data_IF_480113495173
#
_entry.id   IF_480113495173
#
_cell.length_a   1.000
_cell.length_b   1.000
_cell.length_c   1.000
_cell.angle_alpha   90.00
_cell.angle_beta   90.00
_cell.angle_gamma   90.00
#
_symmetry.space_group_name_H-M   'P 1'
#
loop_
_entity.id
_entity.type
_entity.pdbx_description
1 polymer ?
#
# COMPACT_ATOMS: atom_id res chain seq x y z
N UNK A 1 -8.95 52.83 27.38
CA UNK A 1 -7.93 51.48 27.18
C UNK A 1 -7.06 51.18 26.29
N UNK A 2 -5.55 51.03 26.23
CA UNK A 2 -4.88 50.50 25.27
C UNK A 2 -4.95 49.92 24.21
N UNK A 3 -5.84 48.24 24.73
CA UNK A 3 -6.53 47.58 23.91
C UNK A 3 -7.80 48.26 23.05
N UNK A 4 -8.22 49.30 23.40
CA UNK A 4 -9.44 49.29 22.64
C UNK A 4 -9.05 50.75 21.52
N UNK A 5 -7.70 51.27 21.81
CA UNK A 5 -7.11 51.88 20.89
C UNK A 5 -5.66 51.18 19.93
N UNK A 6 -5.75 50.16 20.25
CA UNK A 6 -4.95 49.10 19.21
C UNK A 6 -6.25 48.71 18.38
N UNK A 7 -7.47 47.99 18.71
CA UNK A 7 -8.46 47.51 17.83
C UNK A 7 -8.94 48.57 16.78
N UNK A 8 -8.67 50.00 17.48
CA UNK A 8 -9.19 51.17 16.37
C UNK A 8 -8.20 51.26 15.68
N UNK A 9 -7.00 51.09 15.88
CA UNK A 9 -5.67 51.10 15.19
C UNK A 9 -5.84 50.14 14.10
N UNK A 10 -6.19 49.13 14.55
CA UNK A 10 -6.57 47.56 13.62
C UNK A 10 -7.79 47.95 12.94
N UNK A 11 -8.21 48.64 12.58
CA UNK A 11 -9.58 48.74 12.25
C UNK A 11 -9.12 49.77 11.27
N UNK A 12 -8.63 50.73 11.04
CA UNK A 12 -7.94 52.05 10.14
C UNK A 12 -7.26 51.23 9.64
N UNK A 13 -6.57 50.47 9.79
CA UNK A 13 -5.23 49.39 8.97
C UNK A 13 -5.91 48.86 7.89
N UNK A 14 -6.84 48.12 8.39
CA UNK A 14 -8.09 47.12 7.39
C UNK A 14 -8.55 48.05 6.58
N UNK A 15 -9.17 48.93 6.69
CA UNK A 15 -9.95 50.00 6.23
C UNK A 15 -8.59 50.45 5.29
N UNK A 16 -7.73 51.09 5.16
CA UNK A 16 -6.95 51.63 4.57
C UNK A 16 -6.24 50.71 3.84
N UNK A 17 -6.05 49.23 3.83
CA UNK A 17 -5.66 48.46 2.79
C UNK A 17 -6.67 48.15 2.00
N UNK A 18 -8.11 47.92 1.95
CA UNK A 18 -8.95 47.81 1.59
C UNK A 18 -9.20 48.94 0.47
N UNK A 19 -8.92 49.83 1.19
CA UNK A 19 -8.71 51.00 -0.18
C UNK A 19 -7.11 50.85 -0.88
N UNK A 20 -6.22 50.56 -1.07
CA UNK A 20 -5.10 50.51 -1.40
C UNK A 20 -5.02 49.27 -2.44
N UNK A 21 -6.01 48.25 -2.12
CA UNK A 21 -6.43 46.75 -2.82
C UNK A 21 -7.49 47.13 -3.83
N UNK A 22 -8.46 48.47 -4.57
CA UNK A 22 -9.15 48.73 -5.28
C UNK A 22 -7.96 49.02 -6.35
N UNK A 23 -7.17 49.76 -7.01
CA UNK A 23 -6.06 49.95 -7.29
C UNK A 23 -4.97 48.94 -7.81
N UNK A 24 -5.76 47.81 -7.92
CA UNK A 24 -4.74 47.45 -9.48
C UNK A 24 -3.49 46.76 -8.10
N UNK A 25 -3.37 45.22 -7.88
CA UNK A 25 -1.81 44.71 -7.86
C UNK A 25 -2.64 42.97 -7.53
N UNK A 26 -1.69 42.54 -8.47
CA UNK A 26 -2.05 40.85 -8.31
C UNK A 26 -0.88 39.94 -7.10
N UNK A 27 -0.73 40.61 -6.19
CA UNK A 27 -0.19 40.00 -5.23
C UNK A 27 -1.07 39.77 -3.86
N UNK A 28 -1.18 38.47 -3.16
CA UNK A 28 -1.89 38.32 -2.01
C UNK A 28 -0.84 38.49 -1.01
N UNK A 29 -0.84 39.45 -0.20
CA UNK A 29 0.28 39.71 1.09
C UNK A 29 -0.22 39.10 2.22
N UNK A 30 -1.11 38.55 2.42
CA UNK A 30 -1.55 37.72 3.83
C UNK A 30 -1.42 36.04 2.80
N UNK A 31 -0.43 35.23 3.92
CA UNK A 31 -0.57 34.10 3.96
C UNK A 31 -1.29 33.07 4.84
N UNK A 32 -2.20 32.01 4.13
CA UNK A 32 -3.26 31.58 4.73
C UNK A 32 -2.72 30.22 4.62
N UNK A 33 -4.17 29.21 5.36
CA UNK A 33 -3.66 28.11 5.65
C UNK A 33 -3.53 27.01 4.59
N UNK A 34 -3.96 27.52 3.34
CA UNK A 34 -3.47 26.91 1.94
C UNK A 34 -2.39 27.10 1.85
N UNK A 35 -1.81 28.37 1.79
CA UNK A 35 -0.36 28.80 1.17
C UNK A 35 0.57 27.98 2.14
N UNK A 36 0.30 27.87 3.71
CA UNK A 36 1.06 26.86 4.00
C UNK A 36 1.24 25.44 3.81
N UNK A 37 -0.16 24.89 3.39
CA UNK A 37 -0.13 23.71 3.27
C UNK A 37 0.50 23.57 1.85
N UNK A 38 0.59 23.93 0.97
CA UNK A 38 0.85 23.89 -0.17
C UNK A 38 2.39 23.90 -0.10
N UNK A 39 3.01 24.78 0.44
CA UNK A 39 4.47 25.21 0.86
C UNK A 39 4.66 24.19 1.78
N UNK A 40 4.05 22.79 3.21
CA UNK A 40 4.81 21.81 3.08
C UNK A 40 4.99 20.43 2.12
N UNK A 41 3.53 20.83 1.25
CA UNK A 41 3.28 19.55 0.22
C UNK A 41 4.15 19.25 -0.49
N UNK A 42 4.45 21.07 -1.19
CA UNK A 42 5.99 20.65 -1.99
C UNK A 42 7.36 20.74 -1.17
N UNK A 43 7.50 20.63 0.06
CA UNK A 43 8.48 19.67 0.41
C UNK A 43 8.78 18.30 1.19
N UNK A 44 7.65 18.22 1.48
CA UNK A 44 7.07 16.94 1.87
C UNK A 44 6.77 15.79 0.64
N UNK A 45 6.27 16.26 -0.87
CA UNK A 45 5.56 15.77 -2.11
C UNK A 45 3.54 15.32 -1.38
N UNK A 46 3.55 15.94 0.60
CA UNK A 46 2.14 15.02 0.61
C UNK A 46 1.04 16.29 0.85
N UNK A 47 0.25 15.94 0.23
CA UNK A 47 -1.30 17.21 0.84
C UNK A 47 -1.12 17.05 2.70
N UNK A 48 -1.03 18.63 2.68
CA UNK A 48 -1.19 18.91 4.22
C UNK A 48 -2.52 19.32 4.47
N UNK A 49 -3.33 19.86 3.35
CA UNK A 49 -4.68 20.84 3.35
C UNK A 49 -5.88 20.02 4.47
N UNK A 50 -6.29 20.64 4.51
CA UNK A 50 -8.21 19.82 4.64
C UNK A 50 -8.22 19.58 3.18
N UNK A 51 -9.25 18.23 3.90
CA UNK A 51 -9.68 17.42 2.40
C UNK A 51 -10.09 18.24 1.71
N UNK A 52 -9.39 18.13 0.52
CA UNK A 52 -9.85 18.67 -0.99
C UNK A 52 -11.59 18.00 -1.55
N UNK A 53 -11.87 18.78 -2.01
CA UNK A 53 -13.57 17.74 -2.36
C UNK A 53 -12.84 16.82 -3.20
N UNK A 54 -11.28 17.02 -4.16
CA UNK A 54 -11.01 15.74 -4.90
C UNK A 54 -10.36 14.54 -3.83
N UNK A 55 -9.68 14.93 -2.94
CA UNK A 55 -9.47 13.92 -1.75
C UNK A 55 -10.68 13.32 -0.95
N UNK A 56 -11.59 14.17 -0.52
CA UNK A 56 -13.07 13.64 -0.17
C UNK A 56 -13.54 12.57 -0.87
N UNK A 57 -13.49 12.72 -2.27
CA UNK A 57 -14.27 11.85 -3.53
C UNK A 57 -13.03 10.65 -3.35
N UNK A 58 -12.12 10.80 -3.57
CA UNK A 58 -10.95 10.03 -3.63
C UNK A 58 -10.93 8.79 -2.27
N UNK A 59 -11.16 9.49 -0.71
CA UNK A 59 -11.87 8.42 0.46
C UNK A 59 -13.16 8.09 0.40
N UNK A 60 -14.19 8.45 -0.69
CA UNK A 60 -15.24 7.88 -0.41
C UNK A 60 -15.60 6.33 -1.16
N UNK A 61 -14.40 6.67 -2.18
CA UNK A 61 -14.46 5.45 -3.06
C UNK A 61 -13.43 4.46 -3.32
N UNK A 62 -12.47 4.51 -2.07
CA UNK A 62 -11.30 4.15 -1.78
C UNK A 62 -11.32 2.70 -1.80
N UNK A 63 -12.48 1.54 -1.31
CA UNK A 63 -12.95 0.66 -1.88
C UNK A 63 -12.45 0.01 -3.18
N UNK A 64 -13.05 0.48 -3.71
CA UNK A 64 -13.18 0.59 -5.15
C UNK A 64 -11.73 1.14 -6.37
N UNK A 65 -11.13 2.03 -5.71
CA UNK A 65 -9.97 2.49 -6.36
C UNK A 65 -8.74 1.22 -6.32
N UNK A 66 -8.70 0.92 -4.84
CA UNK A 66 -7.90 -0.11 -4.25
C UNK A 66 -8.14 -1.34 -4.72
N UNK A 67 -9.39 -2.10 -4.64
CA UNK A 67 -10.10 -2.94 -5.18
C UNK A 67 -10.07 -3.16 -6.65
N UNK A 68 -9.39 -2.23 -7.92
CA UNK A 68 -8.90 -2.76 -8.98
C UNK A 68 -7.42 -3.57 -9.23
N UNK A 69 -6.32 -3.07 -8.10
CA UNK A 69 -5.49 -3.45 -7.92
C UNK A 69 -5.44 -5.02 -6.97
N UNK A 70 -6.24 -4.85 -5.90
CA UNK A 70 -6.23 -6.11 -5.08
C UNK A 70 -7.51 -6.98 -5.03
N UNK A 71 -7.46 -8.10 -5.39
CA UNK A 71 -8.70 -8.79 -6.03
C UNK A 71 -9.37 -9.76 -5.10
N UNK A 72 -10.56 -9.79 -4.78
CA UNK A 72 -10.85 -10.92 -3.64
C UNK A 72 -11.08 -10.26 -2.04
N UNK A 73 -10.82 -9.13 -1.87
CA UNK A 73 -10.31 -9.02 -0.43
C UNK A 73 -11.45 -7.92 0.23
N UNK A 74 -12.71 -8.31 -0.31
CA UNK A 74 -13.27 -7.10 0.04
C UNK A 74 -13.77 -6.47 1.32
N UNK A 75 -13.66 -7.47 2.58
CA UNK A 75 -13.20 -7.57 3.98
C UNK A 75 -12.07 -6.79 3.93
N UNK A 76 -11.13 -7.12 3.88
CA UNK A 76 -10.21 -6.37 4.38
C UNK A 76 -9.99 -4.80 3.57
N UNK A 77 -10.48 -4.78 1.92
CA UNK A 77 -11.00 -3.60 1.63
C UNK A 77 -11.49 -2.33 2.94
N UNK A 78 -12.94 -3.29 2.99
CA UNK A 78 -13.83 -2.29 3.72
C UNK A 78 -13.36 -1.81 5.38
N UNK A 79 -12.11 -2.78 5.70
CA UNK A 79 -11.39 -2.48 6.98
C UNK A 79 -10.55 -1.69 7.19
N UNK A 80 -9.70 -1.35 5.94
CA UNK A 80 -8.30 -0.73 5.69
C UNK A 80 -9.09 0.81 5.15
N UNK A 81 -10.06 0.73 4.40
CA UNK A 81 -10.85 2.33 3.69
C UNK A 81 -11.46 2.78 4.98
N UNK A 82 -12.16 1.82 6.26
CA UNK A 82 -13.08 2.67 7.13
C UNK A 82 -12.00 3.06 8.44
N UNK A 83 -10.74 2.37 8.69
CA UNK A 83 -9.75 3.42 9.59
C UNK A 83 -9.20 4.76 8.90
N UNK A 84 -8.54 4.26 8.11
CA UNK A 84 -8.40 5.50 6.99
C UNK A 84 -9.08 6.57 6.85
N UNK A 85 -10.46 6.90 6.59
CA UNK A 85 -11.62 7.73 6.85
C UNK A 85 -11.57 8.16 8.11
N UNK A 86 -11.36 7.32 9.54
CA UNK A 86 -11.65 7.49 10.66
C UNK A 86 -10.60 8.55 11.04
N UNK A 87 -9.24 8.32 10.11
CA UNK A 87 -8.05 9.19 10.45
C UNK A 87 -8.24 10.27 9.75
N UNK A 88 -8.28 10.03 8.51
CA UNK A 88 -8.39 11.46 8.00
C UNK A 88 -9.70 12.71 7.91
N UNK A 89 -10.86 12.21 8.86
CA UNK A 89 -12.28 12.77 9.14
C UNK A 89 -11.91 13.69 10.69
N UNK A 90 -10.78 13.23 11.42
CA UNK A 90 -10.43 13.65 12.80
C UNK A 90 -10.90 12.97 14.10
N UNK A 91 -11.52 12.04 13.39
CA UNK A 91 -12.18 10.75 14.30
C UNK A 91 -10.92 9.80 15.11
N UNK A 92 -10.40 9.74 14.49
CA UNK A 92 -8.92 9.16 15.50
C UNK A 92 -7.98 10.07 16.33
N UNK A 93 -7.79 9.33 17.15
CA UNK A 93 -6.53 9.70 18.26
C UNK A 93 -5.15 10.31 17.54
N UNK A 94 -4.96 11.86 17.58
CA UNK A 94 -3.86 12.09 17.06
C UNK A 94 -2.39 11.88 17.51
N UNK A 95 -2.43 11.18 18.23
CA UNK A 95 -1.40 10.30 18.84
C UNK A 95 -1.14 9.30 18.22
N UNK A 96 -1.61 8.62 17.55
CA UNK A 96 -1.40 7.20 17.11
C UNK A 96 -1.33 7.20 15.66
N UNK A 97 -0.29 5.97 14.73
CA UNK A 97 -0.41 6.31 13.65
C UNK A 97 -1.87 6.08 12.82
N UNK A 98 -2.34 6.50 11.37
CA UNK A 98 -2.98 6.81 10.60
C UNK A 98 -3.82 5.65 11.03
N UNK A 99 -3.40 4.27 11.10
CA UNK A 99 -4.06 3.28 11.30
C UNK A 99 -3.19 2.17 11.29
N UNK A 100 -3.33 1.32 12.36
CA UNK A 100 -2.41 -0.27 13.01
C UNK A 100 -3.26 -1.45 12.24
N UNK A 101 -2.75 -2.00 11.50
CA UNK A 101 -3.24 -3.65 11.30
C UNK A 101 -2.99 -4.55 11.35
N UNK A 102 -3.59 -5.62 11.31
CA UNK A 102 -2.64 -7.43 11.10
C UNK A 102 -3.40 -7.58 10.01
N UNK A 103 -2.61 -8.19 9.76
CA UNK A 103 -2.81 -8.93 8.41
C UNK A 103 -2.36 -10.24 8.53
N UNK A 104 -3.55 -11.32 8.48
CA UNK A 104 -3.89 -12.69 8.68
C UNK A 104 -4.03 -13.22 7.24
N UNK A 105 -3.47 -14.31 7.06
CA UNK A 105 -4.01 -15.19 5.93
C UNK A 105 -2.92 -16.13 5.39
N UNK A 106 -2.97 -17.11 4.25
CA UNK A 106 -2.30 -17.37 3.86
C UNK A 106 -1.33 -16.79 2.45
N UNK A 107 0.26 -17.50 2.31
CA UNK A 107 0.86 -16.18 1.59
C UNK A 107 0.34 -16.35 0.05
N UNK A 108 0.71 -15.10 -0.28
CA UNK A 108 0.02 -14.80 -1.85
C UNK A 108 -0.89 -14.64 -2.28
N UNK A 109 -2.29 -13.90 -1.10
CA UNK A 109 -3.42 -13.77 -1.33
C UNK A 109 -3.86 -12.40 -1.01
N UNK A 110 -2.62 -11.53 -1.17
CA UNK A 110 -2.94 -9.99 -1.58
C UNK A 110 -2.31 -9.10 -0.08
N UNK A 111 -2.31 -9.62 0.66
CA UNK A 111 -1.42 -8.98 2.13
C UNK A 111 -0.31 -7.61 1.80
N UNK A 112 0.81 -7.90 1.13
CA UNK A 112 1.24 -7.40 0.94
C UNK A 112 1.41 -6.48 -0.24
N UNK A 113 0.17 -6.48 -1.01
CA UNK A 113 -0.06 -5.90 -2.27
C UNK A 113 -0.81 -5.10 -1.66
N UNK A 114 -2.05 -5.42 -0.97
CA UNK A 114 -3.05 -4.09 -0.13
C UNK A 114 -2.26 -2.98 0.43
N UNK A 115 -0.71 -3.10 1.21
CA UNK A 115 -0.15 -2.21 1.51
C UNK A 115 0.70 -1.39 0.58
N UNK A 116 0.83 -2.16 -0.50
CA UNK A 116 1.87 -0.99 -1.95
C UNK A 116 0.63 -0.16 -2.32
N UNK A 117 -0.89 -0.96 -2.45
CA UNK A 117 -1.49 -0.15 -3.18
C UNK A 117 -1.92 1.26 -2.39
N UNK A 118 -2.61 0.90 -0.98
CA UNK A 118 -2.12 1.51 0.40
C UNK A 118 -1.27 2.92 0.06
N UNK A 119 -0.03 2.57 -0.06
CA UNK A 119 0.88 3.61 -0.25
C UNK A 119 1.19 4.62 -1.50
N UNK A 120 0.48 3.54 -3.05
CA UNK A 120 -0.12 4.66 -3.76
C UNK A 120 -0.81 5.76 -3.69
N UNK A 121 -2.35 4.57 -2.79
CA UNK A 121 -3.47 5.48 -2.56
C UNK A 121 -3.22 7.00 -1.73
N UNK A 122 -2.51 6.86 -0.57
CA UNK A 122 -2.30 7.89 0.14
C UNK A 122 -1.41 8.84 0.17
N UNK A 123 -0.15 8.40 -0.87
CA UNK A 123 1.16 8.98 -0.76
C UNK A 123 1.54 9.41 -2.20
N UNK A 124 0.54 9.20 -3.18
CA UNK A 124 0.81 9.11 -4.39
C UNK A 124 2.32 8.28 -4.76
N UNK A 125 2.56 7.06 -4.26
CA UNK A 125 4.20 6.52 -4.38
C UNK A 125 3.92 5.58 -4.07
N UNK A 126 3.80 4.25 -4.79
CA UNK A 126 3.88 3.04 -4.09
C UNK A 126 5.14 2.57 -3.39
N UNK A 127 6.48 3.36 -3.64
CA UNK A 127 7.42 3.27 -3.02
C UNK A 127 7.40 4.33 -1.52
N UNK A 128 6.76 4.85 -0.82
CA UNK A 128 5.92 4.93 -0.16
C UNK A 128 5.81 3.98 1.12
N UNK A 129 6.41 2.82 0.83
CA UNK A 129 6.36 1.94 1.63
C UNK A 129 7.88 1.35 2.33
N UNK A 130 7.72 1.35 3.62
CA UNK A 130 9.05 1.15 4.38
C UNK A 130 8.64 -0.44 4.95
N UNK A 131 9.48 -1.48 4.41
CA UNK A 131 8.89 -3.58 4.19
C UNK A 131 10.38 -3.36 5.50
N UNK A 132 10.06 -4.24 6.66
CA UNK A 132 10.68 -4.64 7.40
C UNK A 132 10.66 -6.21 7.82
N UNK A 133 11.57 -6.83 7.49
CA UNK A 133 11.17 -8.85 6.98
C UNK A 133 11.63 -8.96 8.95
N UNK A 134 10.73 -9.07 9.52
CA UNK A 134 10.58 -9.97 11.22
C UNK A 134 11.46 -10.99 11.09
N UNK A 135 11.88 -11.83 10.46
CA UNK A 135 12.81 -13.06 10.13
C UNK A 135 14.16 -12.26 10.21
N UNK A 136 14.25 -10.89 10.20
CA UNK A 136 16.05 -10.95 10.53
C UNK A 136 16.05 -10.08 11.79
N UNK A 137 14.79 -10.16 12.29
CA UNK A 137 14.84 -9.85 13.98
C UNK A 137 14.41 -10.81 14.85
N UNK A 138 14.71 -12.37 14.51
CA UNK A 138 14.76 -13.83 15.36
C UNK A 138 15.46 -13.33 16.22
N UNK A 139 16.25 -12.78 16.48
CA UNK A 139 17.36 -12.98 18.00
C UNK A 139 17.42 -11.39 18.72
N UNK A 140 17.63 -11.68 20.12
CA UNK A 140 17.89 -10.70 20.55
C UNK A 140 18.44 -9.16 20.47
N UNK A 141 19.63 -9.59 19.89
CA UNK A 141 20.81 -8.54 19.66
C UNK A 141 20.58 -7.76 18.64
N UNK A 142 19.57 -8.28 17.07
CA UNK A 142 19.04 -7.62 16.18
C UNK A 142 18.06 -6.86 16.13
N UNK A 143 16.89 -6.73 17.56
CA UNK A 143 16.73 -5.80 17.45
C UNK A 143 17.18 -4.47 17.93
N UNK A 144 18.40 -4.34 18.29
CA UNK A 144 19.00 -2.84 18.19
C UNK A 144 19.27 -2.55 16.72
N UNK A 145 19.19 -3.00 16.01
CA UNK A 145 19.45 -2.33 14.58
C UNK A 145 18.07 -1.86 14.09
N UNK A 146 16.99 -2.32 14.71
CA UNK A 146 15.35 -2.00 14.23
C UNK A 146 15.59 0.01 14.57
N UNK A 147 16.20 -0.02 15.75
CA UNK A 147 15.98 1.43 16.38
C UNK A 147 17.28 2.24 16.48
N UNK A 148 18.16 1.35 16.35
CA UNK A 148 19.47 1.81 16.48
C UNK A 148 20.22 1.71 17.59
N UNK A 149 21.76 1.34 17.94
CA UNK A 149 22.26 1.08 18.49
C UNK A 149 22.45 1.98 19.93
N UNK A 150 22.54 1.15 21.05
CA UNK A 150 22.91 2.78 22.09
C UNK A 150 24.40 2.96 21.76
N UNK A 151 24.60 4.45 22.79
CA UNK A 151 26.33 4.97 22.71
C UNK A 151 27.56 3.80 22.75
N UNK A 152 28.49 3.09 22.03
CA UNK A 152 29.27 2.63 22.53
C UNK A 152 29.23 1.36 21.94
N UNK A 153 28.31 1.07 21.31
CA UNK A 153 28.31 -0.26 20.64
C UNK A 153 28.76 -0.35 18.73
N UNK A 154 28.74 -1.68 18.30
CA UNK A 154 28.89 -1.32 16.85
C UNK A 154 27.80 -1.38 16.06
N UNK A 155 27.54 0.04 15.13
CA UNK A 155 26.39 0.23 14.64
C UNK A 155 26.29 1.15 14.81
N UNK A 156 26.39 1.88 16.20
CA UNK A 156 25.95 3.63 16.45
C UNK A 156 25.82 4.54 15.61
N UNK A 157 26.23 4.90 14.97
CA UNK A 157 26.52 5.75 13.60
C UNK A 157 25.49 5.51 12.63
N UNK A 158 25.27 4.79 12.42
CA UNK A 158 23.94 4.22 11.73
C UNK A 158 23.15 4.03 11.62
N UNK A 159 22.50 4.59 12.77
CA UNK A 159 20.87 4.99 13.31
C UNK A 159 20.51 3.31 12.64
N UNK A 160 19.05 3.95 13.37
CA UNK A 160 17.74 2.59 13.11
C UNK A 160 17.51 2.41 11.87
N UNK A 161 17.12 0.94 11.18
CA UNK A 161 16.50 0.57 10.07
C UNK A 161 15.10 1.20 10.26
N UNK A 162 14.17 1.37 11.03
CA UNK A 162 12.77 2.05 10.98
C UNK A 162 13.32 3.30 11.61
N UNK A 163 13.95 3.77 12.84
CA UNK A 163 14.08 5.33 12.86
C UNK A 163 13.97 5.95 11.70
N UNK A 164 15.25 5.96 11.14
CA UNK A 164 15.94 6.22 10.01
C UNK A 164 15.38 6.35 8.56
N UNK A 165 14.64 5.23 7.95
CA UNK A 165 13.78 5.28 7.04
C UNK A 165 12.20 6.47 7.33
N UNK A 166 11.67 6.44 8.53
CA UNK A 166 10.88 6.94 9.19
C UNK A 166 10.88 8.14 8.93
N UNK A 167 11.96 9.18 9.93
CA UNK A 167 12.78 10.18 10.07
C UNK A 167 12.73 10.32 8.56
N UNK A 168 13.59 9.92 7.61
CA UNK A 168 13.40 10.80 6.42
C UNK A 168 12.07 10.70 5.15
N UNK A 169 10.94 9.77 5.40
CA UNK A 169 10.20 9.88 4.67
C UNK A 169 8.61 8.96 6.09
N UNK A 170 8.24 10.69 6.79
CA UNK A 170 7.48 10.06 7.70
C UNK A 170 5.97 9.95 7.19
N UNK A 171 5.75 10.25 6.04
CA UNK A 171 4.77 9.75 5.78
C UNK A 171 4.60 8.43 4.92
N UNK A 172 4.79 7.29 5.55
CA UNK A 172 4.78 5.71 4.93
C UNK A 172 3.95 5.28 5.24
N UNK A 173 3.74 3.93 4.13
CA UNK A 173 3.14 2.49 5.34
C UNK A 173 4.26 1.94 5.53
N UNK A 174 4.55 1.51 6.74
CA UNK A 174 5.07 0.83 7.31
C UNK A 174 5.11 -1.05 7.61
N UNK A 175 5.70 -1.99 6.79
CA UNK A 175 5.14 -3.11 6.74
C UNK A 175 5.94 -4.03 7.44
N UNK A 176 5.54 -4.34 8.81
CA UNK A 176 6.47 -5.39 9.14
C UNK A 176 5.62 -6.71 9.21
N UNK A 177 6.74 -7.79 7.94
CA UNK A 177 6.25 -8.89 7.58
C UNK A 177 6.41 -9.99 8.09
N UNK A 178 5.74 -10.84 8.07
CA UNK A 178 5.92 -12.25 8.90
C UNK A 178 6.34 -12.18 10.87
N UNK A 179 5.57 -11.39 11.37
CA UNK A 179 5.62 -10.77 12.46
C UNK A 179 6.15 -11.76 13.60
N UNK A 180 5.19 -13.05 13.48
CA UNK A 180 5.15 -14.17 14.29
C UNK A 180 6.95 -14.41 14.64
N UNK A 181 7.87 -14.25 13.23
CA UNK A 181 9.03 -14.78 13.79
C UNK A 181 10.12 -13.58 14.14
N UNK A 182 9.34 -12.57 14.97
CA UNK A 182 10.06 -11.46 15.40
C UNK A 182 10.16 -12.23 16.88
N UNK A 183 11.28 -11.11 17.57
CA UNK A 183 11.86 -11.46 19.00
C UNK A 183 11.20 -10.86 19.50
N UNK A 184 10.74 -11.63 20.76
CA UNK A 184 9.62 -10.66 22.20
C UNK A 184 9.76 -9.42 22.06
N UNK A 185 11.73 -8.75 21.75
CA UNK A 185 11.45 -7.31 22.21
C UNK A 185 10.71 -6.80 21.21
N UNK A 186 11.38 -6.67 20.40
CA UNK A 186 10.52 -5.89 19.14
C UNK A 186 9.19 -5.51 19.52
N UNK A 187 8.36 -6.53 19.97
CA UNK A 187 6.89 -6.39 20.02
C UNK A 187 7.13 -5.08 21.35
N UNK A 188 7.27 -5.09 22.32
CA UNK A 188 8.08 -4.03 23.27
C UNK A 188 8.12 -2.24 22.52
N UNK A 189 8.90 -2.23 21.57
CA UNK A 189 9.08 -1.50 20.54
C UNK A 189 8.00 -1.04 19.48
N UNK A 190 7.05 -1.76 19.22
CA UNK A 190 6.32 -1.69 18.44
C UNK A 190 4.91 -1.30 19.17
N UNK A 191 4.90 -1.94 20.59
CA UNK A 191 3.69 -1.04 21.80
C UNK A 191 3.82 0.58 21.83
N UNK A 192 5.36 0.57 22.18
CA UNK A 192 5.34 2.15 22.22
C UNK A 192 5.41 2.99 20.77
N UNK A 193 5.18 2.33 19.57
CA UNK A 193 4.91 2.74 18.18
C UNK A 193 3.40 3.41 18.26
N UNK A 194 2.72 2.12 18.91
CA UNK A 194 1.37 1.93 18.01
C UNK A 194 0.65 2.97 19.76
N UNK A 195 1.21 3.01 20.83
CA UNK A 195 0.43 4.12 21.58
C UNK A 195 0.92 5.40 21.49
N UNK A 196 2.13 5.53 21.31
CA UNK A 196 2.30 7.15 21.95
C UNK A 196 2.51 7.80 20.10
N UNK A 197 2.95 6.66 18.79
CA UNK A 197 3.13 7.68 17.52
C UNK A 197 4.15 7.77 17.58
N UNK A 198 5.33 7.15 18.43
CA UNK A 198 6.42 7.98 18.20
C UNK A 198 7.44 6.77 18.80
N UNK A 199 8.81 6.50 18.06
CA UNK A 199 9.57 6.20 19.06
C UNK A 199 10.77 6.78 19.14
N UNK A 200 12.02 6.87 20.19
CA UNK A 200 13.08 7.32 20.47
C UNK A 200 14.27 6.25 20.01
N UNK A 201 14.86 6.95 19.04
CA UNK A 201 16.07 5.77 18.30
C UNK A 201 17.47 5.80 19.53
N UNK A 202 18.13 4.87 19.39
CA UNK A 202 19.35 4.59 20.53
C UNK A 202 20.11 5.91 20.48
N UNK A 203 19.72 7.14 20.21
CA UNK A 203 20.85 8.57 19.95
C UNK A 203 19.96 9.37 20.79
N UNK A 204 18.80 8.75 21.68
CA UNK A 204 17.49 9.72 22.10
C UNK A 204 16.82 10.61 21.39
N UNK A 205 16.69 10.08 19.88
CA UNK A 205 16.08 11.12 19.24
C UNK A 205 14.63 10.67 18.55
N UNK A 206 13.56 11.64 18.94
CA UNK A 206 12.25 10.83 18.80
C UNK A 206 11.70 11.35 17.39
N UNK A 207 11.18 10.47 16.73
CA UNK A 207 10.63 9.50 15.56
C UNK A 207 9.00 9.59 15.32
N UNK A 208 8.44 10.25 14.72
CA UNK A 208 7.04 10.67 14.12
C UNK A 208 6.70 9.48 13.55
N UNK A 209 5.81 9.29 14.11
CA UNK A 209 4.70 7.75 13.14
C UNK A 209 3.29 8.18 13.35
N UNK A 210 2.68 8.99 14.18
CA UNK A 210 1.36 9.53 13.44
C UNK A 210 0.96 9.46 12.26
N UNK A 211 1.63 10.21 11.21
CA UNK A 211 1.37 10.02 9.63
C UNK A 211 2.04 8.86 8.90
N UNK A 212 2.06 7.89 9.28
CA UNK A 212 2.11 6.57 9.19
C UNK A 212 1.35 5.87 8.96
N UNK A 213 1.06 4.22 8.10
CA UNK A 213 0.01 3.53 8.04
C UNK A 213 0.97 2.25 8.53
N UNK A 214 0.73 1.69 9.64
CA UNK A 214 1.10 0.61 10.07
C UNK A 214 0.50 -0.92 9.95
N UNK A 215 0.99 -1.53 9.07
CA UNK A 215 0.45 -2.85 8.70
C UNK A 215 1.51 -3.68 9.03
N UNK A 216 1.36 -5.10 9.86
CA UNK A 216 1.85 -6.45 10.51
C UNK A 216 1.24 -7.30 9.77
N UNK A 217 1.80 -8.39 9.04
CA UNK A 217 1.37 -9.26 8.12
C UNK A 217 2.25 -10.72 8.76
N UNK A 218 1.00 -11.89 8.99
CA UNK A 218 1.25 -13.12 9.58
C UNK A 218 0.73 -14.16 8.34
N UNK A 219 1.19 -15.27 8.68
CA UNK A 219 1.01 -16.41 7.87
C UNK A 219 0.04 -17.46 9.00
N UNK A 220 -0.09 -16.89 10.18
CA UNK A 220 -0.19 -17.70 11.25
C UNK A 220 -2.01 -18.34 11.03
N UNK A 221 -2.05 -19.59 11.14
CA UNK A 221 -3.73 -20.02 11.01
C UNK A 221 -3.61 -20.63 9.10
N UNK A 222 -2.37 -20.33 8.43
CA UNK A 222 -2.63 -20.77 7.14
C UNK A 222 -3.43 -22.20 6.72
N UNK A 223 -2.68 -22.86 8.14
CA UNK A 223 -3.77 -24.53 7.61
C UNK A 223 -4.77 -24.60 8.39
N UNK A 224 -5.44 -23.59 8.78
CA UNK A 224 -6.95 -23.80 8.67
C UNK A 224 -7.99 -23.80 7.85
N UNK A 225 -7.38 -22.86 6.70
CA UNK A 225 -7.95 -22.58 5.56
C UNK A 225 -8.51 -23.52 4.75
N UNK A 226 -7.31 -24.95 5.19
CA UNK A 226 -7.13 -25.56 4.16
C UNK A 226 -7.84 -27.06 4.90
N UNK A 227 -8.10 -26.74 6.07
CA UNK A 227 -8.90 -28.29 7.07
C UNK A 227 -10.41 -27.14 6.89
N UNK A 228 -10.62 -26.21 6.57
CA UNK A 228 -11.96 -25.98 6.53
C UNK A 228 -12.43 -24.95 6.06
N UNK A 229 -13.81 -25.37 5.19
CA UNK A 229 -14.23 -24.33 3.63
C UNK A 229 -15.16 -23.42 3.83
N UNK A 230 -15.65 -23.63 5.12
CA UNK A 230 -16.43 -22.70 5.68
C UNK A 230 -15.85 -21.49 6.64
N UNK A 231 -15.59 -20.49 6.00
CA UNK A 231 -15.51 -19.08 6.74
C UNK A 231 -15.97 -18.98 7.84
N UNK A 232 -17.32 -18.89 8.72
CA UNK A 232 -17.90 -18.87 10.06
C UNK A 232 -16.75 -19.63 10.90
N UNK A 233 -15.93 -20.92 10.64
CA UNK A 233 -15.26 -21.37 11.48
C UNK A 233 -13.85 -21.13 11.38
N UNK A 234 -13.64 -20.75 10.46
CA UNK A 234 -12.28 -20.20 10.18
C UNK A 234 -11.77 -19.15 11.23
N UNK A 235 -12.50 -17.69 11.17
CA UNK A 235 -12.49 -16.99 11.85
C UNK A 235 -12.19 -16.62 13.36
N UNK A 236 -13.04 -17.77 14.25
CA UNK A 236 -13.19 -18.21 15.53
C UNK A 236 -11.47 -19.08 15.79
N UNK A 237 -11.38 -19.82 15.09
CA UNK A 237 -10.25 -20.67 15.12
C UNK A 237 -8.76 -19.49 14.93
N UNK A 238 -8.59 -19.20 14.18
CA UNK A 238 -7.77 -18.18 13.56
C UNK A 238 -7.66 -17.28 14.87
N UNK A 239 -8.58 -16.84 15.21
CA UNK A 239 -8.78 -15.67 16.69
C UNK A 239 -8.07 -16.54 18.07
N UNK A 240 -8.46 -17.46 17.87
CA UNK A 240 -7.86 -18.22 19.17
C UNK A 240 -5.84 -18.32 18.77
N UNK A 241 -5.77 -19.06 17.82
CA UNK A 241 -4.42 -19.33 17.85
C UNK A 241 -3.76 -17.95 17.75
N UNK A 242 -4.32 -16.56 17.01
CA UNK A 242 -3.84 -15.53 17.47
C UNK A 242 -3.25 -15.35 18.93
N UNK A 243 -4.48 -15.48 19.35
CA UNK A 243 -4.32 -15.24 21.03
C UNK A 243 -3.24 -15.85 22.06
N UNK A 244 -3.50 -17.07 21.08
CA UNK A 244 -1.84 -17.98 21.79
C UNK A 244 -0.63 -17.84 21.34
N UNK A 245 -0.49 -17.24 20.37
CA UNK A 245 1.11 -16.59 20.14
C UNK A 245 1.23 -15.12 20.76
N UNK A 246 0.34 -13.92 20.06
CA UNK A 246 0.62 -13.07 20.51
C UNK A 246 -0.18 -12.22 21.80
N UNK A 247 0.36 -11.85 22.69
CA UNK A 247 0.08 -11.39 23.75
C UNK A 247 -1.08 -10.20 23.76
N UNK A 248 -2.17 -10.57 24.64
CA UNK A 248 -3.44 -9.37 24.16
C UNK A 248 -3.01 -7.90 24.41
N UNK A 249 -2.15 -7.91 25.00
CA UNK A 249 -1.74 -5.78 25.41
C UNK A 249 -1.30 -5.38 23.93
N UNK A 250 -0.63 -6.37 23.02
CA UNK A 250 -0.53 -6.22 21.77
C UNK A 250 -1.98 -5.88 20.92
N UNK A 251 -2.04 -7.10 21.14
CA UNK A 251 -3.55 -7.24 20.21
C UNK A 251 -4.58 -5.56 20.44
N UNK A 252 -4.17 -5.29 21.53
CA UNK A 252 -5.10 -4.31 21.84
C UNK A 252 -5.29 -3.23 21.31
N UNK A 253 -3.73 -2.73 21.03
CA UNK A 253 -3.40 -1.92 19.92
C UNK A 253 -3.36 -1.91 19.18
N UNK A 254 -3.70 -2.63 17.59
CA UNK A 254 -3.93 -2.98 16.95
C UNK A 254 -5.52 -2.24 16.70
N UNK A 255 -6.05 -1.45 15.50
CA UNK A 255 -6.86 -1.31 15.47
C UNK A 255 -8.16 -2.17 14.83
N UNK A 256 -7.55 -2.90 13.65
CA UNK A 256 -8.25 -3.76 12.87
C UNK A 256 -7.25 -5.11 12.70
N UNK A 257 -7.96 -6.32 13.17
CA UNK A 257 -7.22 -7.24 12.18
C UNK A 257 -7.70 -8.18 11.42
N UNK A 258 -7.27 -8.50 10.43
CA UNK A 258 -8.32 -8.52 9.16
C UNK A 258 -7.50 -9.93 8.65
N UNK A 259 -8.26 -10.38 7.98
CA UNK A 259 -8.24 -11.68 7.40
C UNK A 259 -8.45 -11.86 5.92
N UNK A 260 -7.37 -12.21 5.49
CA UNK A 260 -7.49 -12.50 4.08
C UNK A 260 -8.02 -14.00 3.50
N UNK A 261 -8.74 -14.04 2.71
CA UNK A 261 -9.32 -15.48 2.32
C UNK A 261 -8.07 -15.90 1.14
N UNK A 262 -8.00 -16.93 0.73
CA UNK A 262 -7.75 -17.90 -0.52
C UNK A 262 -8.51 -17.60 -1.74
N UNK A 263 -7.51 -17.22 -2.75
CA UNK A 263 -8.16 -16.58 -3.76
C UNK A 263 -8.93 -18.07 -4.67
N UNK A 264 -10.36 -18.15 -4.75
CA UNK A 264 -10.84 -18.30 -5.98
C UNK A 264 -10.33 -18.85 -7.54
N UNK A 265 -11.08 -19.25 -8.54
CA UNK A 265 -10.88 -19.43 -9.62
C UNK A 265 -11.17 -18.01 -10.16
N UNK A 266 -12.37 -17.55 -10.08
CA UNK A 266 -12.74 -16.16 -10.89
C UNK A 266 -11.57 -14.89 -10.25
N UNK A 267 -11.39 -14.75 -9.00
CA UNK A 267 -10.42 -13.84 -8.48
C UNK A 267 -8.46 -14.34 -8.81
N UNK A 268 -8.38 -15.54 -9.52
CA UNK A 268 -6.96 -15.49 -9.93
C UNK A 268 -6.98 -15.15 -11.76
N UNK A 269 -8.40 -15.71 -11.81
CA UNK A 269 -8.39 -14.70 -13.34
C UNK A 269 -8.58 -13.20 -13.89
N UNK A 270 -9.04 -12.53 -13.01
CA UNK A 270 -8.94 -11.44 -12.32
C UNK A 270 -7.40 -10.81 -12.30
N UNK A 271 -6.68 -11.69 -11.64
CA UNK A 271 -5.44 -10.98 -11.48
C UNK A 271 -4.56 -11.36 -12.55
N UNK A 272 -4.83 -12.57 -13.75
CA UNK A 272 -4.51 -12.86 -14.69
C UNK A 272 -4.76 -11.41 -15.48
N UNK A 273 -5.50 -10.96 -15.59
CA UNK A 273 -5.97 -9.97 -16.43
C UNK A 273 -5.30 -8.43 -15.95
N UNK A 274 -5.04 -8.31 -14.61
CA UNK A 274 -3.95 -7.45 -14.51
C UNK A 274 -2.67 -7.67 -14.53
N UNK A 275 -2.13 -8.53 -15.04
CA UNK A 275 -1.07 -8.88 -14.98
C UNK A 275 -0.51 -8.61 -16.28
N UNK A 276 -1.65 -9.62 -17.28
CA UNK A 276 -1.49 -9.07 -18.90
C UNK A 276 -1.86 -7.94 -19.11
N UNK A 277 -2.49 -6.82 -18.43
CA UNK A 277 -2.37 -5.00 -18.43
C UNK A 277 -1.06 -4.89 -18.79
N UNK A 278 -0.14 -5.25 -17.76
CA UNK A 278 1.11 -4.34 -17.75
C UNK A 278 1.58 -5.05 -19.35
N UNK A 279 1.28 -6.26 -19.56
CA UNK A 279 2.04 -6.35 -21.06
C UNK A 279 1.72 -5.83 -22.10
N UNK A 280 0.37 -5.46 -21.83
CA UNK A 280 -0.43 -5.15 -22.99
C UNK A 280 -0.07 -3.35 -23.14
N UNK A 281 0.37 -2.72 -21.89
CA UNK A 281 1.06 -1.24 -22.03
C UNK A 281 2.26 -1.35 -22.50
N UNK A 282 3.07 -2.39 -22.27
CA UNK A 282 5.05 -2.60 -23.04
C UNK A 282 4.34 -2.92 -24.68
N UNK A 283 3.49 -3.58 -24.90
CA UNK A 283 3.18 -3.75 -26.17
C UNK A 283 2.53 -2.83 -27.31
N UNK A 284 1.63 -1.77 -26.28
CA UNK A 284 1.11 -0.63 -27.19
C UNK A 284 2.35 0.24 -27.53
N UNK A 285 3.39 0.35 -27.12
CA UNK A 285 3.92 0.91 -27.24
C UNK A 285 5.04 0.63 -28.45
N UNK A 286 4.80 -0.76 -28.66
CA UNK A 286 5.02 -1.18 -30.26
C UNK A 286 4.02 -1.57 -31.29
N UNK A 287 2.93 -0.42 -30.90
CA UNK A 287 1.10 -0.59 -31.53
C UNK A 287 0.61 -2.10 -31.62
N UNK A 288 1.04 -2.76 -30.96
CA UNK A 288 0.85 -4.20 -30.95
C UNK A 288 -0.30 -4.50 -30.04
N UNK A 289 -1.91 -4.97 -30.31
CA UNK A 289 -2.49 -5.20 -29.41
C UNK A 289 -3.05 -6.27 -28.94
N UNK A 290 -2.98 -6.93 -28.05
CA UNK A 290 -3.25 -8.21 -27.40
C UNK A 290 -4.52 -8.66 -26.68
N UNK A 291 -4.93 -9.46 -27.59
CA UNK A 291 -6.52 -10.19 -27.06
C UNK A 291 -5.94 -11.50 -26.22
N UNK A 292 -6.33 -11.49 -25.14
CA UNK A 292 -6.29 -13.23 -24.84
C UNK A 292 -7.84 -13.42 -24.60
N UNK A 293 -7.59 -15.00 -24.83
CA UNK A 293 -9.58 -15.61 -24.67
C UNK A 293 -9.84 -16.37 -23.23
N UNK A 294 -10.87 -16.47 -23.02
CA UNK A 294 -10.99 -17.10 -21.38
C UNK A 294 -10.15 -18.40 -21.59
N UNK A 295 -9.88 -19.27 -22.42
CA UNK A 295 -9.73 -20.36 -22.53
C UNK A 295 -7.78 -20.26 -22.11
N UNK A 296 -7.50 -19.18 -22.59
CA UNK A 296 -5.58 -18.66 -22.48
C UNK A 296 -5.86 -18.29 -20.64
N UNK A 297 -6.72 -17.38 -20.60
CA UNK A 297 -6.88 -17.09 -19.04
C UNK A 297 -7.00 -18.19 -17.92
N UNK A 298 -7.99 -18.65 -18.20
CA UNK A 298 -8.01 -20.03 -17.21
C UNK A 298 -6.90 -21.10 -17.35
N UNK A 299 -5.82 -21.56 -18.64
CA UNK A 299 -5.08 -21.84 -18.40
C UNK A 299 -3.85 -21.52 -18.01
N UNK A 300 -3.33 -20.05 -17.90
CA UNK A 300 -2.85 -19.11 -16.78
C UNK A 300 -3.03 -19.26 -15.75
N UNK A 301 -4.26 -18.81 -15.06
CA UNK A 301 -4.93 -19.27 -13.80
C UNK A 301 -3.75 -20.39 -12.74
N UNK A 302 -4.42 -21.67 -13.75
CA UNK A 302 -4.36 -22.96 -13.70
C UNK A 302 -3.06 -23.51 -13.38
N UNK A 303 -2.00 -23.53 -14.19
CA UNK A 303 -0.68 -23.15 -14.38
C UNK A 303 0.36 -21.52 -13.50
N UNK A 304 -0.25 -20.82 -12.66
CA UNK A 304 -0.02 -19.81 -12.21
C UNK A 304 -0.31 -19.74 -10.75
N UNK A 305 -1.47 -20.35 -10.28
CA UNK A 305 -1.81 -20.73 -9.13
C UNK A 305 -1.07 -22.10 -7.99
N UNK A 306 -0.23 -21.89 -7.01
CA UNK A 306 -0.18 -22.59 -6.26
C UNK A 306 -0.96 -22.74 -4.99
N UNK A 307 -1.46 -23.41 -4.35
CA UNK A 307 -2.37 -23.95 -3.06
C UNK A 307 -1.27 -23.33 -1.79
N UNK A 308 -0.07 -23.42 -1.96
CA UNK A 308 1.06 -23.03 -0.85
C UNK A 308 1.30 -21.40 -1.02
N UNK A 309 1.53 -21.11 -2.65
CA UNK A 309 2.02 -19.76 -2.66
C UNK A 309 1.55 -18.76 -2.99
N UNK A 310 -0.19 -19.21 -3.24
CA UNK A 310 -0.91 -18.38 -4.09
C UNK A 310 -0.60 -18.13 -4.90
N UNK A 311 -1.37 -16.71 -5.78
CA UNK A 311 -0.46 -15.95 -7.12
C UNK A 311 0.61 -15.73 -7.28
N UNK A 312 1.42 -15.99 -5.87
CA UNK A 312 2.77 -15.17 -6.54
C UNK A 312 3.28 -15.79 -7.96
N UNK A 313 3.06 -17.42 -8.04
CA UNK A 313 4.03 -17.88 -8.90
C UNK A 313 3.27 -17.26 -10.64
N UNK A 314 2.45 -15.88 -10.60
CA UNK A 314 1.45 -15.98 -11.71
C UNK A 314 2.54 -15.23 -12.71
N UNK A 315 3.15 -14.27 -11.79
CA UNK A 315 3.76 -13.64 -12.88
C UNK A 315 5.23 -14.06 -14.12
N UNK A 316 5.63 -15.27 -13.21
CA UNK A 316 6.22 -16.44 -14.12
C UNK A 316 5.73 -17.14 -14.62
N UNK A 317 4.82 -17.75 -14.61
CA UNK A 317 3.62 -18.37 -15.53
C UNK A 317 3.52 -17.46 -17.02
N UNK A 318 3.42 -16.17 -16.19
CA UNK A 318 2.58 -15.25 -17.70
C UNK A 318 4.35 -15.35 -18.95
N UNK A 319 5.25 -15.08 -17.26
CA UNK A 319 6.19 -15.04 -18.60
C UNK A 319 6.41 -15.84 -19.47
N UNK A 320 7.10 -17.04 -18.84
CA UNK A 320 6.89 -18.19 -19.24
C UNK A 320 6.43 -18.96 -20.55
N UNK A 321 5.36 -18.44 -20.53
CA UNK A 321 3.86 -18.90 -21.44
C UNK A 321 3.27 -18.33 -22.52
N UNK A 322 3.86 -17.05 -21.86
CA UNK A 322 3.11 -15.24 -22.82
C UNK A 322 4.59 -14.89 -23.62
N UNK A 323 5.37 -14.20 -22.45
CA UNK A 323 5.87 -13.22 -22.69
C UNK A 323 7.07 -13.64 -23.69
N UNK A 324 7.74 -14.81 -23.18
CA UNK A 324 9.06 -15.46 -23.87
C UNK A 324 8.91 -15.61 -25.33
N UNK A 325 7.34 -16.37 -25.22
CA UNK A 325 7.23 -17.16 -27.31
C UNK A 325 6.54 -15.88 -27.66
N UNK A 326 6.31 -15.04 -27.47
CA UNK A 326 5.87 -14.07 -27.82
C UNK A 326 6.98 -12.91 -28.39
N UNK A 327 8.06 -12.75 -27.62
CA UNK A 327 9.44 -12.23 -27.53
C UNK A 327 10.26 -12.64 -28.95
N UNK A 328 10.09 -13.95 -28.95
CA UNK A 328 10.81 -15.11 -30.04
C UNK A 328 10.21 -14.48 -31.29
N UNK A 329 9.04 -14.72 -31.56
CA UNK A 329 8.24 -14.60 -32.63
C UNK A 329 7.85 -13.03 -33.30
N UNK A 330 8.43 -11.86 -32.52
CA UNK A 330 8.56 -10.87 -32.28
C UNK A 330 10.10 -10.87 -33.57
N UNK A 331 11.35 -11.18 -32.95
CA UNK A 331 12.40 -11.37 -33.37
C UNK A 331 12.56 -12.04 -34.55
N UNK A 332 11.38 -13.07 -34.75
CA UNK A 332 11.53 -14.33 -36.07
C UNK A 332 10.97 -13.06 -37.42
N UNK A 333 10.32 -11.87 -37.05
CA UNK A 333 9.37 -11.20 -37.13
C UNK A 333 7.97 -12.11 -38.32
N UNK A 334 7.51 -13.03 -37.28
CA UNK A 334 6.21 -13.26 -37.22
C UNK A 334 5.17 -12.31 -36.89
N UNK A 335 5.34 -11.68 -36.00
CA UNK A 335 4.71 -10.59 -35.26
C UNK A 335 5.11 -8.97 -35.68
N UNK A 336 4.46 -8.11 -35.85
CA UNK A 336 4.89 -7.10 -36.30
C UNK A 336 4.28 -5.95 -36.12
N UNK A 337 5.08 -4.40 -35.76
CA UNK A 337 4.01 -3.24 -34.80
C UNK A 337 2.92 -3.40 -35.79
N UNK A 338 2.01 -2.75 -35.04
CA UNK A 338 0.72 -2.38 -35.57
C UNK A 338 -0.36 -3.65 -35.58
N UNK A 339 0.42 -5.05 -35.40
CA UNK A 339 -0.60 -6.48 -35.08
C UNK A 339 -1.47 -6.61 -34.07
N UNK A 340 -2.76 -7.45 -34.36
CA UNK A 340 -3.40 -7.33 -33.04
C UNK A 340 -3.21 -9.12 -32.80
N UNK A 341 -2.64 -9.32 -31.86
CA UNK A 341 -2.27 -10.82 -31.49
C UNK A 341 -3.42 -11.29 -30.33
N UNK A 342 -3.67 -12.66 -30.87
CA UNK A 342 -4.54 -13.29 -29.69
C UNK A 342 -3.84 -14.34 -29.07
N UNK A 343 -4.14 -14.33 -27.99
CA UNK A 343 -3.34 -15.48 -27.44
C UNK A 343 -4.79 -16.50 -27.01
N UNK A 344 -4.07 -17.49 -27.47
CA UNK A 344 -5.47 -18.69 -27.12
C UNK A 344 -4.69 -19.78 -26.36
N UNK A 345 -5.61 -20.84 -25.90
CA UNK A 345 -5.13 -22.10 -25.58
C UNK A 345 -5.80 -23.57 -25.82
N UNK A 346 -4.60 -24.12 -26.40
CA UNK A 346 -5.18 -25.47 -27.26
C UNK A 346 -4.64 -26.73 -25.94
N UNK A 347 -5.54 -27.46 -25.30
CA UNK A 347 -5.29 -28.29 -24.23
C UNK A 347 -4.30 -27.75 -23.33
N UNK A 348 -3.02 -28.47 -23.20
CA UNK A 348 -2.09 -27.38 -22.16
C UNK A 348 -0.78 -26.78 -22.58
N UNK A 349 -1.34 -25.90 -23.93
CA UNK A 349 -0.34 -25.27 -25.11
C UNK A 349 -1.16 -23.82 -25.09
N UNK A 350 -0.24 -22.52 -24.62
CA UNK A 350 -0.54 -21.38 -25.41
C UNK A 350 -0.27 -21.46 -26.87
N UNK A 351 -1.13 -20.62 -28.02
CA UNK A 351 -0.49 -20.60 -29.13
C UNK A 351 -1.08 -19.04 -29.63
N UNK A 352 -0.49 -18.38 -30.13
CA UNK A 352 -0.53 -17.12 -30.65
C UNK A 352 -1.58 -17.30 -32.08
N UNK A 353 -2.32 -16.26 -32.19
CA UNK A 353 -3.19 -16.20 -33.79
C UNK A 353 -2.46 -14.27 -33.92
N UNK A 354 -2.35 -14.18 -35.18
CA UNK A 354 -2.25 -12.56 -35.52
C UNK A 354 -3.32 -12.56 -36.54
N UNK A 355 -4.03 -11.44 -36.28
CA UNK A 355 -5.23 -11.04 -36.58
C UNK A 355 -4.12 -9.78 -37.19
N UNK A 356 -4.23 -9.81 -38.72
CA UNK A 356 -3.94 -9.00 -39.66
C UNK A 356 -4.89 -7.49 -39.24
N UNK A 357 -4.96 -6.87 -38.73
CA UNK A 357 -5.66 -5.59 -39.67
C UNK A 357 -6.94 -5.70 -40.88
N UNK A 358 -7.55 -5.85 -41.39
CA UNK A 358 -8.55 -5.87 -42.42
C UNK A 358 -8.15 -4.28 -43.03
N UNK A 359 -7.01 -4.53 -44.07
CA UNK A 359 -6.71 -3.35 -44.67
C UNK A 359 -7.96 -2.68 -44.97
N UNK A 360 -7.97 -1.27 -44.69
CA UNK A 360 -9.14 -0.20 -45.08
C UNK A 360 -9.08 0.17 -46.39
N UNK A 361 -9.67 -0.60 -47.36
CA UNK A 361 -9.73 -0.61 -48.71
C UNK A 361 -10.38 0.51 -48.90
N UNK A 362 -9.32 1.79 -49.18
CA UNK A 362 -9.77 2.67 -50.14
C UNK A 362 -10.46 4.11 -48.96
#
# INVERSE_FOLDING_TARGET
GTLMALEKQLAELDARLASQHAHGRMLREEVDEEDIAATVAKWTGIPVTRLLEGEIQKLVNMEERIGRRVVGQDEALRAVANAVRRARSGLADPNRPIGSFLFLGPTGVGKTELARALAEFLFDDERAMIRIDMSEYMEKHTVARLIGAPPGYVGYDEGGQLTEAVRRRPYSVVLFDEIEKAHADVFNVLLQLLDDGRLTDGHGRTVDFRNTVVIMTSNLGSHIFREYERPEKVRPLLMQELRNTLRPEFLNRIDEVVIFAPLGREEIARIVDIQLGHLRRRLAARRIELEVTDAARALLGREGYDPTFGARPLKRTIQRLVQDPLSLKLLQREISDGDTVTVDAEGEAIIFKRTVPAEVVS
#
